data_IF_843194992664
#
_entry.id   IF_843194992664
#
_cell.length_a   1.000
_cell.length_b   1.000
_cell.length_c   1.000
_cell.angle_alpha   90.00
_cell.angle_beta   90.00
_cell.angle_gamma   90.00
#
_symmetry.space_group_name_H-M   'P 1'
#
loop_
_entity.id
_entity.type
_entity.pdbx_description
1 polymer ?
#
# COMPACT_ATOMS: atom_id res chain seq x y z
N UNK A 1 7.84 6.02 -36.33
CA UNK A 1 9.01 5.39 -36.55
C UNK A 1 8.83 4.61 -35.81
N UNK A 2 8.67 3.11 -36.48
CA UNK A 2 9.04 2.31 -36.71
C UNK A 2 10.42 1.81 -36.17
N UNK A 3 11.16 1.87 -34.84
CA UNK A 3 12.83 1.37 -34.25
C UNK A 3 12.61 0.00 -34.60
N UNK A 4 13.56 -0.42 -35.87
CA UNK A 4 13.54 -1.72 -36.41
C UNK A 4 14.52 -2.43 -34.78
N UNK A 5 14.13 -2.24 -33.84
CA UNK A 5 14.32 -3.38 -32.66
C UNK A 5 14.28 -4.76 -32.92
N UNK A 6 15.39 -5.56 -33.44
CA UNK A 6 15.56 -6.90 -33.50
C UNK A 6 14.74 -7.64 -32.17
N UNK A 7 13.63 -8.09 -32.34
CA UNK A 7 13.29 -9.11 -30.86
C UNK A 7 14.02 -9.75 -30.03
N UNK A 8 13.99 -9.13 -28.61
CA UNK A 8 14.92 -9.95 -27.60
C UNK A 8 14.58 -11.31 -27.45
N UNK A 9 14.82 -12.45 -27.72
CA UNK A 9 14.23 -13.70 -27.55
C UNK A 9 14.23 -13.95 -26.08
N UNK A 10 13.83 -13.56 -24.75
CA UNK A 10 13.97 -14.28 -23.62
C UNK A 10 13.73 -15.77 -23.52
N UNK A 11 14.30 -16.82 -22.96
CA UNK A 11 14.23 -18.29 -22.57
C UNK A 11 13.50 -18.01 -21.09
N UNK A 12 11.70 -18.33 -20.92
CA UNK A 12 11.46 -18.26 -20.03
C UNK A 12 10.57 -19.17 -19.60
N UNK A 13 10.62 -20.12 -18.06
CA UNK A 13 10.07 -21.18 -17.65
C UNK A 13 8.42 -20.87 -18.12
N UNK A 14 7.84 -21.90 -18.24
CA UNK A 14 6.33 -21.65 -19.03
C UNK A 14 5.57 -21.11 -17.86
N UNK A 15 5.50 -21.66 -16.27
CA UNK A 15 4.90 -21.10 -15.43
C UNK A 15 5.13 -19.62 -15.15
N UNK A 16 6.51 -19.10 -15.54
CA UNK A 16 6.40 -17.36 -15.27
C UNK A 16 5.65 -16.79 -16.61
N UNK A 17 6.43 -17.68 -18.00
CA UNK A 17 5.24 -16.59 -18.91
C UNK A 17 4.05 -16.59 -18.72
N UNK A 18 3.06 -17.64 -18.44
CA UNK A 18 1.85 -17.97 -18.46
C UNK A 18 1.23 -16.70 -17.11
N UNK A 19 1.95 -16.68 -16.18
CA UNK A 19 1.97 -15.35 -15.05
C UNK A 19 2.05 -14.13 -15.93
N UNK A 20 2.66 -13.96 -16.30
CA UNK A 20 3.16 -12.17 -16.93
C UNK A 20 1.97 -12.37 -18.07
N UNK A 21 2.00 -13.29 -18.79
CA UNK A 21 0.69 -12.83 -19.88
C UNK A 21 -0.81 -12.62 -18.56
N UNK A 22 -1.05 -13.36 -18.18
CA UNK A 22 -2.41 -13.19 -17.27
C UNK A 22 -2.19 -11.44 -16.49
N UNK A 23 -1.31 -11.27 -16.18
CA UNK A 23 -0.88 -9.58 -15.33
C UNK A 23 -0.29 -8.51 -16.58
N UNK A 24 -0.22 -9.06 -17.54
CA UNK A 24 -0.19 -7.91 -19.09
C UNK A 24 -1.60 -8.14 -19.42
N UNK A 25 -2.36 -9.34 -19.36
CA UNK A 25 -3.50 -8.60 -20.57
C UNK A 25 -4.79 -8.00 -19.02
N UNK A 26 -4.58 -8.42 -17.44
CA UNK A 26 -5.36 -7.44 -16.56
C UNK A 26 -4.50 -6.24 -16.45
N UNK A 27 -3.82 -5.77 -17.07
CA UNK A 27 -3.24 -4.36 -16.94
C UNK A 27 -3.78 -3.88 -18.47
N UNK A 28 -4.05 -4.31 -19.84
CA UNK A 28 -4.45 -3.73 -20.23
C UNK A 28 -3.17 -3.88 -21.45
N UNK A 29 -2.04 -4.44 -21.04
CA UNK A 29 -0.81 -4.28 -22.13
C UNK A 29 -0.65 -5.54 -22.76
N UNK A 30 0.73 -5.67 -23.72
CA UNK A 30 1.41 -6.46 -24.45
C UNK A 30 2.29 -7.19 -23.60
N UNK A 31 2.51 -8.84 -23.52
CA UNK A 31 2.94 -8.90 -22.78
C UNK A 31 4.54 -8.62 -22.53
N UNK A 32 5.44 -7.86 -23.46
CA UNK A 32 6.62 -7.09 -23.83
C UNK A 32 6.37 -5.82 -23.41
N UNK A 33 5.17 -5.08 -23.20
CA UNK A 33 5.19 -4.50 -22.53
C UNK A 33 5.38 -4.43 -20.55
N UNK A 34 4.60 -5.72 -20.85
CA UNK A 34 4.62 -5.94 -19.10
C UNK A 34 5.89 -6.38 -18.16
N UNK A 35 6.91 -6.88 -19.30
CA UNK A 35 8.31 -7.38 -19.19
C UNK A 35 9.12 -6.28 -19.04
N UNK A 36 9.33 -5.23 -19.95
CA UNK A 36 9.99 -4.05 -20.00
C UNK A 36 9.99 -3.48 -18.65
N UNK A 37 8.56 -3.06 -18.32
CA UNK A 37 8.25 -2.07 -17.50
C UNK A 37 8.27 -2.72 -16.31
N UNK A 38 8.53 -4.00 -16.00
CA UNK A 38 9.08 -4.72 -14.58
C UNK A 38 10.47 -4.82 -14.59
N UNK A 39 11.01 -4.60 -15.53
CA UNK A 39 12.30 -4.63 -15.73
C UNK A 39 13.19 -3.47 -15.53
N UNK A 40 12.35 -2.33 -15.91
CA UNK A 40 12.42 -0.81 -15.48
C UNK A 40 12.24 -0.59 -13.84
N UNK A 41 11.23 -1.01 -13.07
CA UNK A 41 10.86 -1.00 -11.92
C UNK A 41 11.79 -1.31 -11.18
N UNK A 42 12.86 -2.49 -11.79
CA UNK A 42 13.77 -3.26 -11.18
C UNK A 42 15.23 -2.79 -10.83
N UNK A 43 15.02 -1.86 -11.70
CA UNK A 43 16.82 -1.02 -12.60
C UNK A 43 16.44 0.23 -11.76
N UNK A 44 15.08 0.64 -11.37
CA UNK A 44 14.42 2.27 -10.47
C UNK A 44 14.91 1.73 -9.29
N UNK A 45 14.60 0.51 -8.70
CA UNK A 45 15.15 0.36 -7.13
C UNK A 45 16.11 -0.41 -6.87
N UNK A 46 17.19 -1.08 -7.86
CA UNK A 46 18.33 -1.09 -7.79
C UNK A 46 18.79 0.23 -7.59
N UNK A 47 18.65 1.34 -8.41
CA UNK A 47 19.61 2.80 -8.51
C UNK A 47 18.65 3.28 -6.91
N UNK A 48 17.85 3.19 -6.20
CA UNK A 48 17.26 3.98 -5.15
C UNK A 48 18.21 3.06 -4.58
N UNK A 49 18.27 2.43 -3.92
CA UNK A 49 19.05 1.45 -2.90
C UNK A 49 20.69 1.61 -3.06
N UNK A 50 21.03 2.12 -4.56
CA UNK A 50 22.90 2.12 -4.80
C UNK A 50 23.39 0.64 -4.71
N UNK A 51 22.17 -0.23 -5.30
CA UNK A 51 22.60 -1.74 -5.40
C UNK A 51 22.16 -2.38 -6.30
N UNK A 52 23.23 -3.67 -6.52
CA UNK A 52 22.14 -4.12 -7.96
C UNK A 52 21.31 -5.30 -7.55
N UNK A 53 20.95 -5.40 -6.44
CA UNK A 53 19.78 -6.02 -5.43
C UNK A 53 18.93 -4.96 -5.28
N UNK A 54 18.40 -4.00 -5.23
CA UNK A 54 17.62 -3.07 -4.63
C UNK A 54 16.29 -3.34 -4.59
N UNK A 55 15.81 -4.24 -5.70
CA UNK A 55 14.78 -4.66 -5.31
C UNK A 55 14.17 -6.00 -4.14
N UNK A 56 15.60 -6.16 -3.83
CA UNK A 56 15.51 -7.48 -2.33
C UNK A 56 15.47 -6.16 -1.02
N UNK A 57 15.85 -4.95 -1.01
CA UNK A 57 15.92 -4.45 -0.26
C UNK A 57 14.73 -3.23 -0.11
N UNK A 58 14.49 -2.76 -0.93
CA UNK A 58 12.67 -2.55 -1.28
C UNK A 58 11.51 -3.41 -0.46
N UNK A 59 11.81 -4.65 -0.78
CA UNK A 59 11.02 -5.73 0.03
C UNK A 59 11.03 -5.18 1.24
N UNK A 60 12.16 -5.73 2.21
CA UNK A 60 12.66 -5.34 3.20
C UNK A 60 11.95 -3.73 3.94
N UNK A 61 11.67 -3.30 3.23
CA UNK A 61 11.63 -1.55 3.98
C UNK A 61 10.29 -1.81 3.70
N UNK A 62 9.68 -2.29 2.48
CA UNK A 62 8.27 -2.01 2.56
C UNK A 62 7.36 -3.27 3.55
N UNK A 63 8.35 -4.35 3.95
CA UNK A 63 7.83 -5.30 5.57
C UNK A 63 7.80 -3.86 6.75
N UNK A 64 8.92 -3.62 6.63
CA UNK A 64 9.52 -2.43 7.89
C UNK A 64 8.53 -1.41 8.18
N UNK A 65 8.19 -0.16 6.85
CA UNK A 65 7.15 0.62 6.74
C UNK A 65 5.66 -0.06 7.08
N UNK A 66 4.85 -0.94 6.65
CA UNK A 66 3.94 -1.34 6.70
C UNK A 66 4.00 -1.99 8.64
N UNK A 67 4.66 -2.54 9.04
CA UNK A 67 4.60 -2.63 10.75
C UNK A 67 5.02 -1.31 11.33
N UNK A 68 5.78 -0.35 11.00
CA UNK A 68 5.55 0.85 11.52
C UNK A 68 4.14 1.79 11.48
N UNK A 69 3.82 1.20 10.12
CA UNK A 69 2.04 2.06 10.15
C UNK A 69 0.82 1.48 10.59
N UNK A 70 1.81 -0.15 11.02
CA UNK A 70 0.57 -0.57 11.81
C UNK A 70 0.86 -0.13 13.49
N UNK A 71 2.09 -0.32 13.81
CA UNK A 71 2.18 0.64 15.04
C UNK A 71 1.94 1.84 15.35
N UNK A 72 1.79 2.66 14.26
CA UNK A 72 1.23 4.04 14.21
C UNK A 72 -0.08 4.16 14.25
N UNK A 73 -1.14 3.57 13.71
CA UNK A 73 -2.23 3.23 14.07
C UNK A 73 -2.91 2.15 15.27
N UNK A 74 -2.14 2.02 15.98
CA UNK A 74 -2.14 1.36 17.16
C UNK A 74 -2.47 2.25 18.20
N UNK A 75 -1.20 2.95 18.03
CA UNK A 75 -0.91 4.27 18.83
C UNK A 75 -2.05 5.28 19.06
N UNK A 76 -2.35 5.61 17.70
CA UNK A 76 -3.91 6.65 17.57
C UNK A 76 -4.21 6.21 18.21
N UNK A 77 -4.72 4.42 17.71
CA UNK A 77 -5.99 4.12 18.28
C UNK A 77 -5.85 4.07 19.44
N UNK A 78 -5.15 4.27 20.64
CA UNK A 78 -5.01 4.10 21.83
C UNK A 78 -4.89 4.95 22.60
N UNK A 79 -4.58 6.14 22.01
CA UNK A 79 -4.38 7.74 22.35
C UNK A 79 -6.05 8.67 22.12
N UNK A 80 -6.55 8.27 21.08
CA UNK A 80 -7.87 8.83 19.79
C UNK A 80 -8.57 7.74 20.37
N UNK A 81 -8.61 7.14 20.08
CA UNK A 81 -9.66 5.52 20.48
C UNK A 81 -11.20 6.19 21.32
N UNK A 82 -12.02 6.25 20.52
CA UNK A 82 -13.36 7.20 21.24
C UNK A 82 -13.90 6.64 22.49
N UNK A 83 -12.87 5.88 23.42
CA UNK A 83 -13.46 5.18 24.72
C UNK A 83 -13.89 7.03 25.59
N UNK A 84 -12.88 7.46 25.07
CA UNK A 84 -12.66 9.08 26.30
C UNK A 84 -13.66 9.89 26.00
N UNK A 85 -13.80 9.94 24.57
CA UNK A 85 -14.56 10.98 23.79
C UNK A 85 -16.36 10.50 23.94
N UNK A 86 -16.18 9.14 23.53
CA UNK A 86 -17.93 8.76 23.76
C UNK A 86 -18.01 8.67 25.71
N UNK A 87 -17.46 8.35 26.12
CA UNK A 87 -18.03 8.58 27.99
C UNK A 87 -17.92 10.13 28.14
N UNK A 88 -16.99 11.14 27.72
CA UNK A 88 -17.48 12.66 28.16
C UNK A 88 -18.88 13.41 27.20
N UNK A 89 -19.05 12.45 26.00
CA UNK A 89 -20.55 12.98 25.48
C UNK A 89 -21.56 12.11 26.22
N UNK A 90 -21.71 11.14 26.58
CA UNK A 90 -22.67 10.06 27.43
C UNK A 90 -22.64 11.49 28.97
N UNK A 91 -21.83 11.75 29.51
CA UNK A 91 -21.56 12.92 30.86
C UNK A 91 -22.17 14.04 30.50
N UNK A 92 -21.89 14.59 29.16
CA UNK A 92 -22.73 15.92 29.02
C UNK A 92 -24.02 15.65 27.96
N UNK A 93 -24.44 14.77 27.57
CA UNK A 93 -25.71 14.16 27.53
C UNK A 93 -26.64 13.85 28.80
N UNK A 94 -26.30 13.28 30.11
CA UNK A 94 -26.94 13.24 30.80
C UNK A 94 -26.74 14.79 31.63
N UNK A 95 -25.76 15.23 31.99
CA UNK A 95 -25.53 16.73 32.14
C UNK A 95 -26.50 17.95 32.06
N UNK A 96 -27.31 17.35 30.25
CA UNK A 96 -28.31 18.18 29.41
C UNK A 96 -29.08 18.13 30.13
N UNK A 97 -29.28 16.69 29.89
CA UNK A 97 -30.75 16.07 30.62
C UNK A 97 -31.20 16.63 31.71
N UNK A 98 -30.41 16.61 33.04
CA UNK A 98 -30.80 17.11 34.23
C UNK A 98 -30.97 18.58 34.58
N UNK A 99 -30.29 19.56 33.74
CA UNK A 99 -30.21 20.77 33.47
C UNK A 99 -31.83 21.03 32.81
N UNK A 100 -32.28 20.35 32.01
CA UNK A 100 -33.30 20.86 31.59
C UNK A 100 -34.88 20.29 32.09
N UNK A 101 -34.62 18.87 32.93
CA UNK A 101 -35.35 18.87 34.42
C UNK A 101 -35.63 20.01 34.77
N UNK A 102 -34.42 20.18 35.52
CA UNK A 102 -34.47 21.49 36.68
C UNK A 102 -35.20 23.01 36.10
N UNK A 103 -34.72 22.94 34.62
CA UNK A 103 -35.94 24.43 33.74
C UNK A 103 -37.12 24.05 33.79
N UNK A 104 -37.98 22.59 34.17
CA UNK A 104 -39.35 22.21 33.53
C UNK A 104 -39.88 22.51 35.02
N UNK A 105 -39.02 22.71 36.13
CA UNK A 105 -40.10 22.87 37.45
C UNK A 105 -40.16 24.12 37.88
#
# INVERSE_FOLDING_TARGET
>A
MSRDIAPFGVRMPADLKNTLETKAKANGRSLNAEVVDRLEESISMDNWHNSDKGYSFTLIALEEAVKEADRSRDQLNREYGHEQFDAMKDEILEAVKQLKEHLQK
#
